data_IF_445831515388
#
_entry.id   IF_445831515388
#
_cell.length_a   1.000
_cell.length_b   1.000
_cell.length_c   1.000
_cell.angle_alpha   90.00
_cell.angle_beta   90.00
_cell.angle_gamma   90.00
#
_symmetry.space_group_name_H-M   'P 1'
#
loop_
_entity.id
_entity.type
_entity.pdbx_description
1 polymer ?
#
# COMPACT_ATOMS: atom_id res chain seq x y z
N UNK A 1 23.56 10.63 13.63
CA UNK A 1 22.77 11.01 14.88
C UNK A 1 22.87 10.11 16.16
N UNK A 2 23.15 11.13 17.66
CA UNK A 2 23.53 10.45 18.80
C UNK A 2 22.85 10.72 19.53
N UNK A 3 22.37 9.58 20.97
CA UNK A 3 21.57 9.02 21.46
C UNK A 3 22.45 9.24 23.09
N UNK A 4 22.41 10.21 23.91
CA UNK A 4 22.37 9.38 25.14
C UNK A 4 21.47 9.89 26.31
N UNK A 5 21.73 8.64 27.30
CA UNK A 5 21.01 8.34 28.50
C UNK A 5 21.29 8.98 29.62
N UNK A 6 20.46 9.49 30.40
CA UNK A 6 21.32 9.89 31.62
C UNK A 6 20.14 9.38 32.57
N UNK A 7 20.24 8.28 33.22
CA UNK A 7 19.54 7.89 34.54
C UNK A 7 20.15 8.96 35.79
N UNK A 8 18.92 9.61 36.36
CA UNK A 8 19.14 10.18 37.54
C UNK A 8 19.05 9.43 39.27
N UNK A 9 19.65 9.59 40.25
CA UNK A 9 19.41 8.85 41.39
C UNK A 9 17.94 8.86 41.57
N UNK A 10 17.27 10.05 41.78
CA UNK A 10 15.59 10.03 41.73
C UNK A 10 14.86 9.05 40.99
N UNK A 11 15.38 8.29 39.84
CA UNK A 11 14.53 7.27 38.81
C UNK A 11 14.15 8.37 37.85
N UNK A 12 14.35 9.65 37.40
CA UNK A 12 14.10 9.77 36.40
C UNK A 12 15.33 9.54 34.92
N UNK A 13 15.18 10.12 34.22
CA UNK A 13 15.86 9.73 32.91
C UNK A 13 15.50 11.01 31.67
N UNK A 14 16.85 11.26 31.92
CA UNK A 14 17.16 12.65 30.59
C UNK A 14 17.57 12.34 29.34
N UNK A 15 17.31 12.47 28.12
CA UNK A 15 17.46 12.07 26.93
C UNK A 15 17.81 12.93 25.83
N UNK A 16 19.48 12.93 25.52
CA UNK A 16 19.68 13.82 24.66
C UNK A 16 20.14 13.64 23.28
N UNK A 17 19.23 14.20 22.20
CA UNK A 17 19.93 13.79 21.05
C UNK A 17 20.80 14.97 19.86
N UNK A 18 21.83 14.17 19.63
CA UNK A 18 21.98 15.23 18.79
C UNK A 18 21.73 14.26 16.68
N UNK A 19 22.06 15.71 16.23
CA UNK A 19 22.13 15.19 15.26
C UNK A 19 22.41 16.20 14.02
N UNK A 20 22.84 15.44 12.67
CA UNK A 20 23.24 16.43 11.50
C UNK A 20 22.00 16.98 11.03
N UNK A 21 22.21 18.37 11.21
CA UNK A 21 21.27 19.29 10.54
C UNK A 21 20.90 19.04 8.83
N UNK A 22 21.75 18.78 8.14
CA UNK A 22 21.76 18.15 6.62
C UNK A 22 21.16 17.29 6.38
N UNK A 23 20.49 15.99 7.09
CA UNK A 23 20.43 15.17 7.14
C UNK A 23 19.26 15.12 7.90
N UNK A 24 19.03 15.84 9.40
CA UNK A 24 17.76 15.72 9.81
C UNK A 24 16.96 17.03 10.26
N UNK A 25 15.52 17.38 10.09
CA UNK A 25 14.64 18.65 10.78
C UNK A 25 14.77 18.25 11.66
N UNK A 26 14.04 19.13 12.98
CA UNK A 26 13.27 19.49 14.11
C UNK A 26 12.56 18.53 14.60
N UNK A 27 11.45 18.89 13.12
CA UNK A 27 10.23 17.75 13.14
C UNK A 27 10.29 16.21 13.62
N UNK A 28 11.45 15.82 12.34
CA UNK A 28 12.03 14.62 12.37
C UNK A 28 12.72 14.03 13.68
N UNK A 29 13.41 14.78 14.60
CA UNK A 29 13.90 14.64 15.78
C UNK A 29 12.92 13.87 16.68
N UNK A 30 11.95 15.53 16.51
CA UNK A 30 11.20 15.56 17.65
C UNK A 30 10.15 14.40 18.12
N UNK A 31 9.46 13.75 16.47
CA UNK A 31 9.00 12.11 16.29
C UNK A 31 10.02 11.33 16.36
N UNK A 32 11.21 11.36 16.48
CA UNK A 32 11.99 10.15 16.82
C UNK A 32 12.04 10.20 18.77
N UNK A 33 12.02 11.10 19.01
CA UNK A 33 12.01 10.87 20.75
C UNK A 33 10.54 10.92 21.21
N UNK A 34 9.84 11.24 20.51
CA UNK A 34 8.06 10.68 20.84
C UNK A 34 8.00 9.24 20.88
N UNK A 35 8.73 8.73 20.20
CA UNK A 35 8.49 7.21 19.52
C UNK A 35 9.41 6.35 20.74
N UNK A 36 10.41 6.88 21.16
CA UNK A 36 11.52 6.21 21.94
C UNK A 36 10.99 6.71 23.41
N UNK A 37 9.78 7.79 24.13
CA UNK A 37 9.66 8.10 25.24
C UNK A 37 8.71 6.87 25.00
N UNK A 38 7.64 6.64 24.07
CA UNK A 38 6.47 5.69 23.79
C UNK A 38 6.98 4.05 24.00
N UNK A 39 8.54 3.99 23.88
CA UNK A 39 9.21 2.51 23.59
C UNK A 39 9.39 2.40 25.53
N UNK A 40 9.75 3.23 26.23
CA UNK A 40 10.08 3.09 27.47
C UNK A 40 8.91 3.11 28.16
N UNK A 41 8.01 3.73 27.52
CA UNK A 41 6.54 3.68 28.37
C UNK A 41 6.23 1.95 28.29
N UNK A 42 6.16 1.61 27.40
CA UNK A 42 5.78 0.30 26.98
C UNK A 42 6.88 -0.99 27.55
N UNK A 43 7.86 -0.88 27.64
CA UNK A 43 8.68 -1.64 28.66
C UNK A 43 8.38 -1.38 30.22
N UNK A 44 8.43 -0.23 30.43
CA UNK A 44 8.18 0.41 31.90
C UNK A 44 6.89 -0.41 32.56
N UNK A 45 5.70 -0.49 31.41
CA UNK A 45 4.22 -1.12 31.81
C UNK A 45 4.18 -2.25 31.72
N UNK A 46 5.20 -3.67 30.89
CA UNK A 46 5.43 -4.50 31.01
C UNK A 46 6.79 -4.91 30.45
N UNK A 47 7.66 -5.31 31.97
CA UNK A 47 8.90 -5.72 31.21
C UNK A 47 9.14 -7.03 31.24
N UNK A 48 8.27 -8.36 30.47
CA UNK A 48 8.20 -9.13 30.18
C UNK A 48 7.48 -9.19 28.56
N UNK A 49 7.81 -7.70 28.18
CA UNK A 49 6.97 -7.28 26.43
C UNK A 49 8.47 -7.80 25.73
N UNK A 50 8.45 -8.22 24.48
CA UNK A 50 9.76 -8.68 23.81
C UNK A 50 9.82 -7.57 22.62
N UNK A 51 11.23 -7.56 22.69
CA UNK A 51 11.59 -6.85 21.54
C UNK A 51 10.86 -6.48 20.55
N UNK A 52 10.52 -8.05 20.03
CA UNK A 52 9.97 -7.69 18.75
C UNK A 52 8.36 -7.69 18.71
N UNK A 53 8.27 -7.21 19.74
CA UNK A 53 6.94 -7.20 19.75
C UNK A 53 5.75 -5.54 20.37
N UNK A 54 7.58 -4.78 20.45
CA UNK A 54 7.01 -3.53 20.82
C UNK A 54 6.33 -2.80 20.02
N UNK A 55 5.90 -1.85 20.12
CA UNK A 55 5.44 -0.88 18.93
C UNK A 55 6.28 0.70 18.69
N UNK A 56 6.84 0.25 17.73
CA UNK A 56 7.63 1.59 17.38
C UNK A 56 6.87 2.61 16.95
N UNK A 57 5.51 2.62 16.01
CA UNK A 57 4.88 3.43 15.59
C UNK A 57 3.46 4.63 16.54
N UNK A 58 4.02 5.58 16.96
CA UNK A 58 2.73 6.65 17.47
C UNK A 58 1.14 6.03 17.28
N UNK A 59 -0.14 6.30 17.90
CA UNK A 59 -1.02 5.70 17.61
C UNK A 59 -1.34 6.70 16.92
N UNK A 60 -1.46 7.81 16.43
CA UNK A 60 -1.69 9.19 15.31
C UNK A 60 -0.99 8.60 13.77
N UNK A 61 0.29 7.79 14.05
CA UNK A 61 0.84 7.47 12.99
C UNK A 61 -0.02 5.96 11.82
N UNK A 62 -0.23 5.22 13.01
CA UNK A 62 -0.98 3.82 13.05
C UNK A 62 -2.52 4.36 12.03
N UNK A 63 -3.19 5.67 12.73
CA UNK A 63 -3.83 6.50 12.14
C UNK A 63 -3.93 6.76 10.80
N UNK A 64 -2.86 7.73 10.60
CA UNK A 64 -2.88 7.95 9.52
C UNK A 64 -2.39 6.70 8.24
N UNK A 65 -2.01 6.05 8.60
CA UNK A 65 -1.30 4.26 7.83
C UNK A 65 -2.69 4.14 7.53
N UNK A 66 -3.60 3.45 9.05
CA UNK A 66 -5.23 3.30 8.53
C UNK A 66 -5.94 3.57 7.19
N UNK A 67 -5.93 5.35 7.55
CA UNK A 67 -6.59 6.10 6.47
C UNK A 67 -6.23 6.11 4.97
N UNK A 68 -4.50 6.13 5.02
CA UNK A 68 -3.64 5.74 3.52
C UNK A 68 -4.02 4.71 3.24
N UNK A 69 -4.26 3.72 3.86
CA UNK A 69 -4.56 2.32 2.87
C UNK A 69 -6.30 1.93 3.27
N UNK A 70 -6.85 3.17 2.81
CA UNK A 70 -8.47 2.56 2.60
C UNK A 70 -8.65 2.92 1.76
N UNK A 71 -8.18 1.63 0.57
CA UNK A 71 -8.61 1.86 -0.63
C UNK A 71 -9.63 0.78 -1.13
N UNK A 72 -10.32 0.38 -0.35
CA UNK A 72 -11.51 -0.71 -0.54
C UNK A 72 -12.69 0.33 -0.96
N UNK A 73 -12.69 -0.40 -2.29
CA UNK A 73 -13.99 0.00 -3.84
C UNK A 73 -14.27 -1.41 -3.81
N UNK A 74 -15.62 -1.32 -3.63
CA UNK A 74 -16.91 -2.79 -4.57
C UNK A 74 -16.91 -2.56 -5.62
N UNK A 75 -15.51 -3.78 -6.42
CA UNK A 75 -15.93 -3.46 -7.91
C UNK A 75 -16.87 -4.45 -7.96
N UNK A 76 -17.26 -4.55 -9.68
CA UNK A 76 -18.41 -5.70 -10.18
C UNK A 76 -17.71 -6.65 -10.26
N UNK A 77 -18.05 -7.79 -9.94
CA UNK A 77 -17.34 -9.41 -10.72
C UNK A 77 -17.88 -9.91 -11.91
N UNK A 78 -16.76 -8.73 -12.88
CA UNK A 78 -16.94 -8.63 -14.45
C UNK A 78 -15.18 -9.47 -14.55
N UNK A 79 -15.29 -10.19 -15.77
CA UNK A 79 -14.16 -10.64 -16.16
C UNK A 79 -13.46 -9.05 -17.23
N UNK A 80 -12.67 -8.82 -17.48
CA UNK A 80 -12.24 -7.90 -18.52
C UNK A 80 -12.72 -8.35 -20.23
N UNK A 81 -13.37 -9.50 -20.26
CA UNK A 81 -14.34 -10.08 -21.55
C UNK A 81 -15.30 -9.49 -21.48
N UNK A 82 -15.95 -9.44 -20.16
CA UNK A 82 -17.18 -8.94 -20.19
C UNK A 82 -17.30 -7.54 -20.18
N UNK A 83 -16.87 -6.75 -19.64
CA UNK A 83 -15.87 -5.48 -19.50
C UNK A 83 -16.09 -4.81 -21.11
N UNK A 84 -14.90 -5.51 -21.92
CA UNK A 84 -14.92 -5.65 -23.10
C UNK A 84 -16.18 -5.64 -24.04
N UNK A 85 -17.18 -6.59 -24.16
CA UNK A 85 -18.72 -6.95 -24.57
C UNK A 85 -19.62 -5.75 -24.21
N UNK A 86 -19.43 -5.27 -23.22
CA UNK A 86 -20.44 -4.49 -22.34
C UNK A 86 -19.96 -2.68 -23.50
N UNK A 87 -18.71 -2.68 -23.42
CA UNK A 87 -18.11 -1.48 -23.87
C UNK A 87 -18.78 -1.98 -25.17
N UNK A 88 -18.46 -2.68 -26.11
CA UNK A 88 -19.06 -2.55 -27.35
C UNK A 88 -20.18 -2.43 -27.60
N UNK A 89 -21.25 -2.96 -27.02
CA UNK A 89 -22.30 -3.02 -27.24
C UNK A 89 -23.21 -1.45 -27.02
N UNK A 90 -22.19 -0.87 -25.92
CA UNK A 90 -23.04 0.97 -25.91
C UNK A 90 -21.87 1.71 -26.87
N UNK A 91 -20.56 1.49 -27.45
CA UNK A 91 -19.97 2.24 -28.63
C UNK A 91 -19.61 1.55 -29.96
N UNK A 92 -20.31 0.46 -30.20
CA UNK A 92 -19.78 -0.01 -31.50
C UNK A 92 -19.06 0.45 -32.57
N UNK A 93 -19.34 1.43 -33.33
CA UNK A 93 -18.79 2.42 -34.31
C UNK A 93 -17.32 2.78 -33.55
N UNK A 94 -17.12 3.12 -32.40
CA UNK A 94 -15.72 3.87 -31.93
C UNK A 94 -14.67 3.30 -32.08
N UNK A 95 -13.54 3.47 -32.12
CA UNK A 95 -12.39 3.27 -32.51
C UNK A 95 -11.84 2.30 -31.13
N UNK A 96 -11.30 1.06 -31.28
CA UNK A 96 -11.05 -0.02 -30.24
C UNK A 96 -9.40 -0.22 -30.37
N UNK A 97 -9.19 -0.57 -31.37
CA UNK A 97 -7.98 -0.58 -31.59
C UNK A 97 -6.90 -0.10 -33.05
N UNK A 98 -6.05 0.42 -32.64
CA UNK A 98 -5.54 1.06 -34.32
C UNK A 98 -3.38 0.91 -34.27
N UNK A 99 -3.12 0.64 -35.76
CA UNK A 99 -1.90 0.48 -35.98
C UNK A 99 -1.58 1.42 -37.15
N UNK A 100 -0.57 1.24 -37.71
CA UNK A 100 -0.10 2.08 -38.99
C UNK A 100 -1.03 1.50 -39.99
N UNK A 101 -1.50 0.01 -39.80
CA UNK A 101 -2.13 -0.56 -40.88
C UNK A 101 -3.86 -0.90 -41.04
N UNK A 102 -3.88 -1.12 -39.77
CA UNK A 102 -5.06 -1.41 -39.10
C UNK A 102 -5.79 -0.39 -38.57
N UNK A 103 -7.23 -0.05 -38.63
CA UNK A 103 -8.05 0.31 -37.29
C UNK A 103 -9.27 -0.45 -37.75
N UNK A 104 -9.60 -0.83 -36.13
CA UNK A 104 -10.87 -1.69 -35.74
C UNK A 104 -11.89 -0.69 -34.90
N UNK A 105 -13.27 -0.65 -34.81
CA UNK A 105 -13.92 -0.37 -34.41
C UNK A 105 -14.30 -1.28 -33.25
N UNK A 106 -15.00 -0.89 -32.41
CA UNK A 106 -15.52 -2.24 -31.21
C UNK A 106 -15.94 -3.32 -31.61
N UNK A 107 -17.31 -2.99 -32.39
CA UNK A 107 -17.66 -3.99 -33.42
C UNK A 107 -16.74 -4.94 -34.16
N UNK A 108 -16.27 -4.74 -35.18
CA UNK A 108 -14.85 -5.25 -35.89
C UNK A 108 -13.86 -5.91 -35.03
N UNK A 109 -13.52 -5.50 -34.10
CA UNK A 109 -12.70 -6.43 -32.87
C UNK A 109 -13.22 -7.52 -32.00
N UNK A 110 -14.67 -7.18 -32.15
CA UNK A 110 -15.21 -8.78 -31.09
C UNK A 110 -15.67 -9.47 -32.37
N UNK A 111 -15.69 -9.02 -33.72
CA UNK A 111 -16.19 -10.09 -34.94
C UNK A 111 -14.56 -11.09 -35.18
N UNK A 112 -14.00 -10.58 -35.27
CA UNK A 112 -11.92 -10.56 -35.56
C UNK A 112 -11.67 -11.49 -34.48
N UNK A 113 -12.50 -11.23 -33.16
CA UNK A 113 -12.05 -12.26 -32.36
C UNK A 113 -10.50 -12.79 -31.53
N UNK A 114 -10.21 -11.84 -30.74
CA UNK A 114 -9.75 -11.94 -29.83
C UNK A 114 -10.49 -13.52 -28.79
N UNK A 115 -11.38 -13.75 -29.00
CA UNK A 115 -11.90 -15.20 -28.10
C UNK A 115 -12.24 -16.20 -28.86
N UNK A 116 -11.53 -16.52 -30.52
CA UNK A 116 -12.14 -17.82 -30.98
C UNK A 116 -10.86 -18.36 -31.11
N UNK A 117 -9.57 -18.21 -30.75
CA UNK A 117 -7.71 -18.11 -30.98
C UNK A 117 -7.56 -19.65 -29.18
N UNK A 118 -8.36 -19.07 -28.31
CA UNK A 118 -8.31 -19.69 -26.84
C UNK A 118 -8.71 -21.20 -26.88
N UNK A 119 -10.07 -21.50 -27.29
CA UNK A 119 -10.43 -22.99 -27.44
C UNK A 119 -9.15 -24.17 -28.01
N UNK A 120 -8.40 -24.00 -28.36
CA UNK A 120 -7.34 -24.83 -29.18
C UNK A 120 -6.02 -25.54 -27.86
N UNK A 121 -5.93 -24.78 -26.66
CA UNK A 121 -5.10 -25.20 -26.23
C UNK A 121 -6.17 -25.29 -24.69
N UNK A 122 -6.05 -26.72 -23.95
CA UNK A 122 -6.42 -26.71 -22.76
C UNK A 122 -6.40 -26.25 -21.56
N UNK A 123 -6.74 -24.75 -21.43
CA UNK A 123 -6.88 -24.13 -20.15
C UNK A 123 -7.32 -24.50 -19.53
N UNK A 124 -7.30 -25.50 -18.78
CA UNK A 124 -8.04 -25.42 -17.18
C UNK A 124 -7.90 -23.88 -16.10
N UNK A 125 -9.41 -23.60 -16.23
CA UNK A 125 -9.65 -22.29 -15.00
C UNK A 125 -9.11 -22.82 -13.92
N UNK A 126 -7.60 -22.36 -13.29
CA UNK A 126 -7.12 -22.74 -11.82
C UNK A 126 -7.81 -21.66 -11.33
N UNK A 127 -8.73 -22.74 -10.49
CA UNK A 127 -9.08 -22.07 -8.99
C UNK A 127 -7.99 -21.70 -8.27
N UNK A 128 -7.57 -20.33 -7.99
CA UNK A 128 -6.47 -20.18 -6.91
C UNK A 128 -7.55 -19.77 -5.62
N UNK A 129 -7.31 -20.59 -4.95
CA UNK A 129 -7.26 -20.75 -3.43
C UNK A 129 -7.02 -19.32 -2.24
#
# INVERSE_FOLDING_TARGET
MKLALFPDENGGLDIELLANAQRYDDATLSRHALRLMALITQFADNPALRCGDAQMLLAEEQTQLAHLNNTAVTIPAATLSDLVAQQAQKTPEASALADAHYHFTYREMRETGCGAGVRAAGTRRSAWR
#
